data_IF_848512820179
#
_entry.id   IF_848512820179
#
_cell.length_a   1.000
_cell.length_b   1.000
_cell.length_c   1.000
_cell.angle_alpha   90.00
_cell.angle_beta   90.00
_cell.angle_gamma   90.00
#
_symmetry.space_group_name_H-M   'P 1'
#
loop_
_entity.id
_entity.type
_entity.pdbx_description
1 polymer ?
#
# COMPACT_ATOMS: atom_id res chain seq x y z
N UNK A 1 -3.03 -9.27 7.16
CA UNK A 1 -2.48 -7.94 7.77
C UNK A 1 -3.62 -7.02 6.82
N UNK A 2 -4.16 -7.43 6.11
CA UNK A 2 -5.47 -6.51 4.99
C UNK A 2 -6.20 -6.08 6.09
N UNK A 3 -6.78 -7.30 6.66
CA UNK A 3 -8.05 -6.93 7.42
C UNK A 3 -7.69 -5.52 8.59
N UNK A 4 -6.93 -5.96 9.53
CA UNK A 4 -6.18 -5.34 10.01
C UNK A 4 -6.10 -3.19 9.98
N UNK A 5 -5.52 -3.50 8.71
CA UNK A 5 -5.31 -2.46 8.05
C UNK A 5 -6.62 -1.52 7.69
N UNK A 6 -7.12 -2.06 7.61
CA UNK A 6 -8.71 -1.83 7.20
C UNK A 6 -9.42 -1.59 8.35
N UNK A 7 -9.16 -2.46 9.20
CA UNK A 7 -10.11 -2.02 10.80
C UNK A 7 -9.10 -0.94 11.76
N UNK A 8 -8.17 -0.35 11.29
CA UNK A 8 -7.56 0.73 11.66
C UNK A 8 -7.63 2.10 10.53
N UNK A 9 -7.89 1.92 9.63
CA UNK A 9 -8.50 2.80 8.64
C UNK A 9 -6.99 3.01 8.35
N UNK A 10 -5.65 2.76 8.04
CA UNK A 10 -4.57 2.74 7.60
C UNK A 10 -4.13 2.20 6.59
N UNK A 11 -3.60 2.60 6.00
CA UNK A 11 -2.76 2.06 4.90
C UNK A 11 -1.93 0.85 5.03
N UNK A 12 -1.27 -0.35 4.25
CA UNK A 12 -0.45 -0.75 4.46
C UNK A 12 0.61 -1.27 3.21
N UNK A 13 1.89 -1.10 3.96
CA UNK A 13 3.62 -1.26 3.49
C UNK A 13 3.45 -2.24 3.30
N UNK A 14 4.36 -2.69 2.20
CA UNK A 14 4.84 -3.92 2.16
C UNK A 14 5.94 -4.14 1.43
N UNK A 15 6.53 -5.13 1.19
CA UNK A 15 7.65 -6.07 0.55
C UNK A 15 7.17 -7.03 -0.47
N UNK A 16 5.99 -7.40 -0.09
CA UNK A 16 5.77 -8.81 -0.52
C UNK A 16 5.14 -8.20 -1.98
N UNK A 17 5.53 -8.73 -3.34
CA UNK A 17 5.51 -8.39 -4.26
C UNK A 17 4.45 -9.49 -4.89
N UNK A 18 4.98 -10.45 -4.86
CA UNK A 18 4.75 -12.03 -5.32
C UNK A 18 3.53 -12.39 -4.64
N UNK A 19 3.31 -12.17 -3.42
CA UNK A 19 1.48 -12.68 -3.42
C UNK A 19 0.40 -11.50 -2.92
N UNK A 20 0.89 -10.35 -2.28
CA UNK A 20 0.07 -8.93 -1.76
C UNK A 20 -0.92 -9.10 -3.18
N UNK A 21 -0.65 -8.42 -3.75
CA UNK A 21 -1.16 -7.90 -5.16
C UNK A 21 -2.48 -9.02 -5.14
N UNK A 22 -2.41 -10.45 -5.12
CA UNK A 22 -3.26 -11.35 -5.60
C UNK A 22 -4.09 -11.34 -4.28
N UNK A 23 -3.51 -11.36 -2.83
CA UNK A 23 -4.25 -11.23 -1.75
C UNK A 23 -5.12 -9.69 -1.48
N UNK A 24 -4.82 -8.64 -2.29
CA UNK A 24 -5.49 -7.72 -2.24
C UNK A 24 -6.54 -7.47 -2.84
N UNK A 25 -6.75 -7.57 -4.16
CA UNK A 25 -7.48 -7.84 -5.21
C UNK A 25 -8.50 -8.77 -4.46
N UNK A 26 -8.33 -10.03 -3.73
CA UNK A 26 -9.40 -10.76 -3.53
C UNK A 26 -9.83 -10.35 -2.29
N UNK A 27 -9.20 -9.36 -0.89
CA UNK A 27 -10.03 -8.64 -0.31
C UNK A 27 -11.26 -7.33 -0.94
N UNK A 28 -10.51 -6.70 -1.61
CA UNK A 28 -11.41 -5.74 -1.93
C UNK A 28 -12.67 -6.53 -3.10
N UNK A 29 -12.82 -7.50 -3.28
CA UNK A 29 -14.17 -7.82 -4.02
C UNK A 29 -15.23 -7.80 -2.34
N UNK A 30 -14.75 -8.05 -1.25
CA UNK A 30 -15.43 -8.32 -0.59
C UNK A 30 -15.34 -6.85 0.95
N UNK A 31 -14.38 -6.33 0.91
CA UNK A 31 -14.20 -5.10 1.49
C UNK A 31 -13.33 -4.30 1.13
N UNK A 32 -13.94 -2.90 1.78
CA UNK A 32 -12.62 -1.76 1.17
C UNK A 32 -11.38 -1.78 2.20
N UNK A 33 -10.34 -1.45 1.82
CA UNK A 33 -9.32 -1.38 1.94
C UNK A 33 -8.62 0.26 1.90
N UNK A 34 -7.83 0.79 2.92
CA UNK A 34 -7.56 2.17 3.30
C UNK A 34 -6.43 2.40 1.74
N UNK A 35 -6.07 0.93 1.25
CA UNK A 35 -4.64 0.90 0.11
C UNK A 35 -3.55 0.19 0.67
N UNK A 36 -3.01 -0.15 -0.66
CA UNK A 36 -1.66 -1.18 -0.15
C UNK A 36 -0.19 0.04 -1.12
N UNK A 37 0.69 0.03 -0.30
CA UNK A 37 2.02 0.40 -0.86
C UNK A 37 2.52 -0.54 -1.16
N UNK A 38 3.56 -0.84 -2.25
CA UNK A 38 4.50 -1.77 -2.22
C UNK A 38 5.72 -1.49 -2.67
N UNK A 39 6.70 -1.58 -1.88
CA UNK A 39 8.00 -0.99 -1.96
C UNK A 39 9.38 -2.18 -2.06
N UNK A 40 10.13 -2.10 -2.82
CA UNK A 40 11.13 -3.14 -3.24
C UNK A 40 12.21 -3.43 -1.83
N UNK A 41 12.12 -5.05 -1.39
CA UNK A 41 12.91 -5.38 -0.12
C UNK A 41 13.79 -4.67 -0.20
N UNK A 42 15.19 -4.76 -1.11
CA UNK A 42 16.34 -3.55 -1.06
C UNK A 42 16.44 -2.45 -1.34
N UNK A 43 15.47 -2.01 -1.16
CA UNK A 43 15.66 -0.47 -1.30
C UNK A 43 15.93 0.41 -0.22
N UNK A 44 17.16 1.33 -0.34
CA UNK A 44 17.66 2.05 0.59
C UNK A 44 16.35 2.48 1.44
N UNK A 45 16.92 2.48 3.18
CA UNK A 45 15.60 3.30 3.53
C UNK A 45 15.23 5.00 3.55
N UNK A 46 16.15 5.39 3.41
CA UNK A 46 16.32 6.80 2.80
C UNK A 46 14.85 7.03 1.75
N UNK A 47 15.43 5.90 0.61
CA UNK A 47 14.36 6.13 -0.86
C UNK A 47 13.68 5.66 -0.39
N UNK A 48 12.85 4.66 0.59
CA UNK A 48 11.54 4.54 1.01
C UNK A 48 11.16 5.40 1.55
N UNK A 49 11.36 6.22 2.46
CA UNK A 49 10.97 7.15 3.22
C UNK A 49 10.52 8.39 2.45
N UNK A 50 11.30 8.89 1.94
CA UNK A 50 10.81 9.72 0.11
C UNK A 50 9.80 9.29 -0.42
N UNK A 51 9.66 8.08 -0.81
CA UNK A 51 8.42 7.47 -1.54
C UNK A 51 7.49 7.66 -0.95
N UNK A 52 7.40 7.22 0.14
CA UNK A 52 6.07 7.06 1.18
C UNK A 52 5.85 8.58 1.12
N UNK A 53 7.04 9.47 1.61
CA UNK A 53 6.43 11.20 1.90
C UNK A 53 5.76 11.54 0.47
N UNK A 54 6.14 10.83 -0.75
CA UNK A 54 5.13 11.72 -2.20
C UNK A 54 4.31 10.90 -2.22
N UNK A 55 4.16 9.77 -1.92
CA UNK A 55 2.72 8.90 -1.89
C UNK A 55 1.59 9.47 -1.26
N UNK A 56 1.91 10.13 -0.04
CA UNK A 56 1.18 11.15 1.38
C UNK A 56 0.75 11.87 1.19
N UNK A 57 1.90 13.17 0.04
CA UNK A 57 1.08 14.36 0.01
C UNK A 57 0.37 14.62 -1.69
N UNK A 58 0.74 13.63 -2.45
CA UNK A 58 0.39 13.92 -3.72
C UNK A 58 -1.05 12.76 -4.15
N UNK A 59 -1.61 12.00 -2.90
CA UNK A 59 -2.56 11.43 -2.93
C UNK A 59 -3.68 11.49 -2.02
N UNK A 60 -4.98 11.91 -1.99
CA UNK A 60 -5.83 11.66 -0.88
C UNK A 60 -6.53 10.33 -0.93
N UNK A 61 -6.76 10.25 0.03
CA UNK A 61 -7.37 9.36 1.02
C UNK A 61 -8.61 8.16 0.26
N UNK A 62 -9.35 9.12 -0.83
CA UNK A 62 -10.01 8.42 -1.75
C UNK A 62 -9.64 7.79 -2.49
N UNK A 63 -8.73 8.40 -2.96
CA UNK A 63 -7.76 8.38 -4.42
C UNK A 63 -6.76 6.80 -3.98
N UNK A 64 -6.16 6.87 -2.55
CA UNK A 64 -5.13 5.55 -2.72
C UNK A 64 -6.34 4.74 -2.25
N UNK A 65 -7.95 4.71 -1.94
CA UNK A 65 -8.94 3.79 -1.44
C UNK A 65 -8.66 2.49 -2.40
N UNK A 66 -8.64 0.97 -2.19
CA UNK A 66 -8.76 0.54 -2.74
C UNK A 66 -8.00 0.14 -3.85
N UNK A 67 -7.08 0.99 -4.06
CA UNK A 67 -5.65 0.95 -4.82
C UNK A 67 -4.38 0.31 -4.22
N UNK A 68 -3.33 -0.14 -5.10
CA UNK A 68 -2.04 -0.38 -4.95
C UNK A 68 -1.14 0.70 -5.96
N UNK A 69 -0.17 1.35 -4.82
CA UNK A 69 0.93 1.82 -5.37
C UNK A 69 2.05 1.61 -5.04
N UNK A 70 2.86 1.09 -6.48
CA UNK A 70 4.47 1.12 -6.40
C UNK A 70 5.55 1.83 -6.64
N UNK A 71 6.44 1.54 -5.25
CA UNK A 71 7.52 2.86 -5.28
C UNK A 71 9.09 1.37 -5.90
N UNK A 72 9.02 1.89 -7.20
CA UNK A 72 9.79 1.39 -7.51
C UNK A 72 11.26 2.29 -8.35
N UNK A 73 10.85 3.73 -8.49
CA UNK A 73 12.29 3.89 -8.55
C UNK A 73 13.74 3.76 -7.79
#
# INVERSE_FOLDING_TARGET
MLALAADLQRGLVSHDYETMPGHFYRFVEFRQSPGVVLIRQLMPIGQAVEGLLVVWVCQDADEFRNRITYLQW
#
